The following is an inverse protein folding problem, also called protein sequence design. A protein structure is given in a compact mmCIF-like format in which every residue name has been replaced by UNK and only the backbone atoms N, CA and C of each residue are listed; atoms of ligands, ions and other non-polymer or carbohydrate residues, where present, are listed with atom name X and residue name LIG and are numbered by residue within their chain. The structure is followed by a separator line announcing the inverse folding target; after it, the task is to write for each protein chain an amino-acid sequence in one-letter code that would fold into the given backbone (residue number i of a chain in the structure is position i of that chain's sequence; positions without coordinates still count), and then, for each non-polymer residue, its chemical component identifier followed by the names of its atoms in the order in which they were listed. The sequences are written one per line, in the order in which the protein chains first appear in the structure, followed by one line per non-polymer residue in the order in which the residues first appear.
data_IF_578682948842
#
_entry.id   IF_578682948842
#
_cell.length_a   1.000
_cell.length_b   1.000
_cell.length_c   1.000
_cell.angle_alpha   90.00
_cell.angle_beta   90.00
_cell.angle_gamma   90.00
#
_symmetry.space_group_name_H-M   'P 1'
#
loop_
_entity.id
_entity.type
_entity.pdbx_description
1 polymer ?
#
# COMPACT_ATOMS: atom_id res chain seq x y z
N UNK A 1 -16.01 13.36 0.59
CA UNK A 1 -15.41 11.89 1.17
C UNK A 1 -14.60 10.89 -0.23
N UNK A 2 -12.80 11.43 0.44
CA UNK A 2 -12.13 11.67 -0.66
C UNK A 2 -11.44 10.47 -0.75
N UNK A 3 -12.03 9.62 -1.33
CA UNK A 3 -11.41 8.49 -1.88
C UNK A 3 -9.73 7.96 -2.08
N UNK A 4 -9.19 9.07 -2.07
CA UNK A 4 -7.29 9.45 -2.07
C UNK A 4 -6.97 8.83 -0.98
N UNK A 5 -7.56 9.51 0.25
CA UNK A 5 -7.33 9.96 1.63
C UNK A 5 -7.19 7.89 2.04
N UNK A 6 -8.45 7.66 1.81
CA UNK A 6 -8.77 6.03 1.85
C UNK A 6 -7.64 5.15 0.99
N UNK A 7 -6.60 5.59 0.26
CA UNK A 7 -6.02 4.74 -0.85
C UNK A 7 -4.51 5.07 0.13
N UNK A 8 -3.61 6.68 0.52
CA UNK A 8 -3.18 5.99 0.89
C UNK A 8 -3.21 5.57 2.53
N UNK A 9 -4.30 5.77 2.40
CA UNK A 9 -3.99 5.36 4.26
C UNK A 9 -3.87 3.45 4.39
N UNK A 10 -4.04 3.02 3.04
CA UNK A 10 -3.83 1.57 2.50
C UNK A 10 -3.11 1.44 2.26
N UNK A 11 -2.13 2.17 1.68
CA UNK A 11 -0.71 1.93 1.35
C UNK A 11 0.61 2.10 2.70
N UNK A 12 -0.09 3.29 3.34
CA UNK A 12 0.29 3.33 4.58
C UNK A 12 0.28 2.02 5.25
N UNK A 13 -0.96 1.31 6.05
CA UNK A 13 -1.26 -0.01 6.39
C UNK A 13 0.24 -0.71 5.77
N UNK A 14 0.51 -1.22 4.61
CA UNK A 14 0.35 -2.06 4.03
C UNK A 14 2.70 -1.84 4.17
N UNK A 15 3.14 -0.42 4.30
CA UNK A 15 3.97 -0.34 4.59
C UNK A 15 4.71 0.05 2.56
N UNK A 16 3.72 0.32 1.95
CA UNK A 16 3.48 0.61 0.26
C UNK A 16 4.22 1.62 0.12
N UNK A 17 4.69 2.04 -0.64
CA UNK A 17 4.88 3.32 -1.72
C UNK A 17 4.61 3.46 -2.76
N UNK A 18 4.60 4.19 -3.85
CA UNK A 18 3.74 4.48 -5.32
C UNK A 18 3.98 3.51 -6.23
N UNK A 19 5.78 3.43 -5.93
CA UNK A 19 6.87 2.98 -6.77
C UNK A 19 6.37 1.21 -6.36
N UNK A 20 6.42 0.95 -4.83
CA UNK A 20 6.23 -0.57 -5.06
C UNK A 20 5.21 -0.96 -5.75
N UNK A 21 4.03 -0.14 -5.07
CA UNK A 21 2.78 -0.57 -6.13
C UNK A 21 2.49 -0.73 -7.81
N UNK A 22 3.21 0.18 -8.37
CA UNK A 22 3.67 0.49 -9.70
C UNK A 22 4.26 -1.26 -10.25
N UNK A 23 5.49 -1.48 -9.63
CA UNK A 23 6.28 -2.53 -9.87
C UNK A 23 5.03 -3.82 -9.55
N UNK A 24 4.11 -4.04 -8.37
CA UNK A 24 3.13 -4.66 -8.33
C UNK A 24 2.05 -4.92 -9.55
N UNK A 25 1.87 -3.74 -9.55
CA UNK A 25 0.87 -4.10 -10.90
C UNK A 25 0.77 -4.21 -12.25
N UNK A 26 2.31 -4.18 -12.48
CA UNK A 26 3.00 -4.08 -13.57
C UNK A 26 2.60 -2.76 -14.64
N UNK A 27 2.67 -1.47 -13.65
CA UNK A 27 1.61 -0.22 -14.78
C UNK A 27 2.55 0.95 -14.63
N UNK A 28 1.99 1.99 -15.11
CA UNK A 28 2.73 3.35 -15.04
C UNK A 28 2.52 3.95 -13.21
N UNK A 29 4.21 4.66 -13.22
CA UNK A 29 4.29 5.38 -11.72
C UNK A 29 3.39 6.52 -11.80
N UNK A 30 2.90 7.20 -12.84
CA UNK A 30 2.77 8.26 -13.04
C UNK A 30 0.91 8.26 -12.76
N UNK A 31 0.37 7.13 -13.22
CA UNK A 31 -0.87 6.65 -12.81
C UNK A 31 -1.41 6.45 -11.22
N UNK A 32 -0.35 5.95 -11.04
CA UNK A 32 -0.18 5.53 -9.14
C UNK A 32 -0.18 7.01 -8.19
N UNK A 33 0.91 7.28 -8.90
CA UNK A 33 1.13 9.06 -8.56
C UNK A 33 -0.48 9.82 -8.41
N UNK A 34 -0.86 10.15 -9.51
CA UNK A 34 -2.21 10.25 -10.14
C UNK A 34 -3.39 9.97 -8.65
N UNK A 35 -3.82 8.58 -8.46
CA UNK A 35 -4.77 7.72 -7.72
C UNK A 35 -4.23 8.09 -6.55
N UNK A 36 -2.84 8.49 -6.08
CA UNK A 36 -2.28 8.89 -4.66
C UNK A 36 -2.50 10.71 -4.35
N UNK A 37 -2.48 11.24 -5.05
CA UNK A 37 -2.74 12.83 -5.60
C UNK A 37 -4.30 12.84 -5.69
N UNK A 38 -4.71 12.30 -5.90
CA UNK A 38 -6.58 12.58 -6.00
C UNK A 38 -6.98 12.86 -7.38
N UNK A 39 -6.09 13.48 -8.37
CA UNK A 39 -5.69 13.87 -9.86
C UNK A 39 -6.99 12.92 -10.52
N UNK A 40 -6.38 11.55 -10.75
CA UNK A 40 -7.26 10.64 -11.32
C UNK A 40 -7.95 9.29 -10.34
N UNK A 41 -9.21 9.21 -10.89
CA UNK A 41 -10.41 8.40 -9.78
C UNK A 41 -9.86 6.98 -10.00
N UNK A 42 -10.02 6.74 -8.39
CA UNK A 42 -9.13 5.07 -8.03
C UNK A 42 -10.23 4.06 -8.49
N UNK A 43 -10.27 2.67 -9.34
CA UNK A 43 -10.44 2.08 -9.78
C UNK A 43 -11.47 1.14 -8.54
N UNK A 44 -12.29 1.18 -8.70
CA UNK A 44 -13.11 -0.02 -7.14
C UNK A 44 -12.63 -1.06 -7.12
N UNK A 45 -12.27 -2.09 -8.34
CA UNK A 45 -11.64 -3.18 -7.97
C UNK A 45 -10.62 -2.91 -6.95
N UNK A 46 -9.73 -2.13 -7.17
CA UNK A 46 -8.64 -1.52 -7.02
C UNK A 46 -8.40 -1.40 -5.65
N UNK A 47 -9.28 -0.44 -5.37
CA UNK A 47 -9.73 -0.08 -3.70
C UNK A 47 -9.71 -1.37 -2.74
N UNK A 48 -11.06 -2.24 -3.31
CA UNK A 48 -11.37 -3.23 -2.74
C UNK A 48 -10.40 -4.18 -2.65
N UNK A 49 -9.50 -4.56 -3.34
CA UNK A 49 -8.15 -5.23 -3.24
C UNK A 49 -7.08 -4.92 -2.07
N UNK A 50 -6.86 -3.39 -2.36
CA UNK A 50 -5.90 -2.85 -1.29
C UNK A 50 -6.21 -2.55 0.30
N UNK A 51 -7.21 -2.39 0.23
CA UNK A 51 -8.75 -2.73 1.65
C UNK A 51 -8.41 -4.23 2.72
N UNK A 52 -8.89 -5.21 1.30
CA UNK A 52 -8.40 -6.41 1.95
C UNK A 52 -6.78 -7.04 2.38
N UNK A 53 -6.16 -6.15 1.16
CA UNK A 53 -4.72 -6.51 2.03
C UNK A 53 -4.01 -6.07 2.94
N UNK A 54 -4.21 -5.00 3.63
CA UNK A 54 -4.29 -3.93 4.58
C UNK A 54 -5.08 -4.91 5.78
N UNK A 55 -6.11 -5.41 5.81
CA UNK A 55 -6.89 -5.86 6.60
C UNK A 55 -6.02 -7.22 7.06
N UNK A 56 -5.55 -8.03 6.15
CA UNK A 56 -5.13 -9.27 6.52
C UNK A 56 -3.68 -8.60 6.98
N UNK A 57 -2.80 -7.64 6.45
CA UNK A 57 -1.71 -7.47 7.08
C UNK A 57 -1.13 -6.94 8.30
N UNK A 58 -2.61 -6.42 8.94
CA UNK A 58 -2.95 -5.92 10.65
C UNK A 58 -3.23 -7.11 11.57
N UNK A 59 -3.72 -8.14 10.34
CA UNK A 59 -4.48 -9.47 11.10
C UNK A 59 -3.42 -10.59 11.40
N UNK A 60 -1.94 -10.30 10.60
CA UNK A 60 -0.54 -11.28 10.51
C UNK A 60 0.26 -10.12 10.99
N UNK A 61 1.11 -9.76 12.13
CA UNK A 61 1.46 -8.78 12.53
C UNK A 61 2.87 -9.34 12.35
N UNK A 62 3.73 -8.67 12.37
CA UNK A 62 5.59 -9.01 12.17
C UNK A 62 5.82 -10.03 13.36
N UNK A 63 6.43 -11.29 13.62
CA UNK A 63 7.10 -11.53 14.57
C UNK A 63 7.90 -10.94 15.36
N UNK A 64 7.61 -11.18 16.41
CA UNK A 64 8.40 -10.26 17.71
C UNK A 64 10.22 -10.50 17.82
N UNK A 65 10.33 -11.59 17.02
CA UNK A 65 11.86 -12.05 17.62
C UNK A 65 12.82 -11.42 16.61
N UNK A 66 12.48 -10.86 15.46
CA UNK A 66 13.70 -10.00 14.73
C UNK A 66 13.62 -8.81 15.32
N UNK A 67 12.97 -8.37 16.14
CA UNK A 67 13.25 -6.64 17.00
C UNK A 67 14.56 -6.46 17.07
N UNK A 68 15.23 -5.67 16.66
CA UNK A 68 16.54 -5.52 17.44
C UNK A 68 17.86 -6.01 16.90
N UNK A 69 17.47 -7.19 16.23
CA UNK A 69 18.45 -8.17 15.68
C UNK A 69 19.25 -7.44 14.89
N UNK A 70 20.81 -7.73 15.43
CA UNK A 70 22.10 -6.74 14.01
C UNK A 70 22.18 -7.88 13.37
N UNK A 71 22.74 -7.59 11.96
CA UNK A 71 23.45 -8.60 11.58
C UNK A 71 25.25 -8.55 12.22
N UNK A 72 25.52 -9.59 12.49
CA UNK A 72 26.51 -9.99 12.70
C UNK A 72 27.82 -10.30 11.75
N UNK A 73 28.59 -8.86 11.41
CA UNK A 73 29.83 -8.82 10.27
C UNK A 73 31.02 -9.00 11.37
#
# INVERSE_FOLDING_TARGET
MDDAGTFNECLSALHWTDVGLAATLECDLLLVEAWADGTEPIPASLAAWLETLAQCHEAAPPPKTWKGKKLKI
#
